data_IF_879653854696
#
_entry.id   IF_879653854696
#
_cell.length_a   1.000
_cell.length_b   1.000
_cell.length_c   1.000
_cell.angle_alpha   90.00
_cell.angle_beta   90.00
_cell.angle_gamma   90.00
#
_symmetry.space_group_name_H-M   'P 1'
#
loop_
_entity.id
_entity.type
_entity.pdbx_description
1 polymer ?
#
# COMPACT_ATOMS: atom_id res chain seq x y z
N UNK A 1 -14.40 2.20 15.78
CA UNK A 1 -14.24 1.46 14.76
C UNK A 1 -15.30 -0.06 14.98
N UNK A 2 -16.46 -0.07 14.07
CA UNK A 2 -17.47 -1.62 14.79
C UNK A 2 -17.12 -2.86 13.47
N UNK A 3 -17.08 -3.62 14.07
CA UNK A 3 -16.58 -5.28 13.61
C UNK A 3 -18.09 -5.69 13.22
N UNK A 4 -18.05 -6.30 12.35
CA UNK A 4 -19.68 -6.90 11.66
C UNK A 4 -19.42 -8.27 11.36
N UNK A 5 -20.07 -9.28 11.03
CA UNK A 5 -19.83 -10.30 10.82
C UNK A 5 -21.27 -10.80 10.02
N UNK A 6 -21.14 -10.86 8.96
CA UNK A 6 -22.39 -10.44 7.98
C UNK A 6 -22.38 -12.45 7.00
N UNK A 7 -21.39 -12.47 7.23
CA UNK A 7 -20.60 -14.06 6.58
C UNK A 7 -20.79 -15.45 7.35
N UNK A 8 -20.92 -14.70 8.99
CA UNK A 8 -20.97 -16.00 9.68
C UNK A 8 -19.78 -16.84 10.09
N UNK A 9 -18.38 -15.59 10.42
CA UNK A 9 -17.18 -16.32 10.28
C UNK A 9 -17.70 -17.01 11.91
N UNK A 10 -16.57 -18.34 12.28
CA UNK A 10 -16.14 -18.60 13.60
C UNK A 10 -15.87 -17.57 14.65
N UNK A 11 -16.69 -17.59 15.78
CA UNK A 11 -16.10 -16.14 16.76
C UNK A 11 -14.76 -16.75 16.79
N UNK A 12 -13.76 -17.34 16.85
CA UNK A 12 -12.28 -17.12 17.15
C UNK A 12 -11.74 -16.28 16.38
N UNK A 13 -12.41 -15.75 14.40
CA UNK A 13 -11.80 -14.92 13.73
C UNK A 13 -12.06 -13.79 14.79
N UNK A 14 -13.67 -13.49 14.91
CA UNK A 14 -14.04 -12.43 15.15
C UNK A 14 -13.09 -11.69 16.00
N UNK A 15 -12.96 -12.69 17.49
CA UNK A 15 -11.92 -12.26 18.54
C UNK A 15 -10.74 -11.86 18.17
N UNK A 16 -9.91 -12.32 16.89
CA UNK A 16 -9.18 -12.85 16.52
C UNK A 16 -8.38 -10.99 15.94
N UNK A 17 -9.78 -10.37 15.56
CA UNK A 17 -9.79 -9.01 14.42
C UNK A 17 -10.09 -7.82 15.52
N UNK A 18 -10.93 -8.43 16.73
CA UNK A 18 -10.86 -7.51 17.87
C UNK A 18 -9.71 -7.25 18.80
N UNK A 19 -9.16 -7.96 18.75
CA UNK A 19 -7.47 -7.83 19.29
C UNK A 19 -6.60 -7.33 18.50
N UNK A 20 -7.18 -5.71 18.54
CA UNK A 20 -6.05 -5.03 17.08
C UNK A 20 -5.19 -4.76 18.74
N UNK A 21 -3.63 -5.36 18.73
CA UNK A 21 -2.52 -4.84 19.48
C UNK A 21 -1.77 -3.63 19.01
N UNK A 22 -2.26 -3.38 17.17
CA UNK A 22 -1.46 -2.09 17.32
C UNK A 22 -1.51 -0.87 17.54
N UNK A 23 -0.18 -0.69 17.78
CA UNK A 23 -0.48 0.84 18.18
C UNK A 23 0.85 1.54 17.97
N UNK A 24 0.81 2.74 17.93
CA UNK A 24 2.06 3.48 17.15
C UNK A 24 2.68 4.40 18.52
N UNK A 25 2.38 3.76 19.58
CA UNK A 25 2.91 4.28 21.37
C UNK A 25 2.84 5.89 21.04
N UNK A 26 3.15 6.74 21.72
CA UNK A 26 2.95 8.31 22.14
C UNK A 26 3.26 9.02 21.06
N UNK A 27 3.31 8.24 19.55
CA UNK A 27 3.82 9.21 18.26
C UNK A 27 2.58 9.43 17.99
N UNK A 28 2.75 11.20 17.54
CA UNK A 28 1.82 11.78 16.70
C UNK A 28 1.53 11.18 15.56
N UNK A 29 2.51 10.52 14.66
CA UNK A 29 1.97 9.25 13.32
C UNK A 29 3.41 7.89 13.59
N UNK A 30 2.21 7.21 13.11
CA UNK A 30 3.83 6.22 12.44
C UNK A 30 3.53 6.22 11.22
N UNK A 31 4.81 5.67 10.85
CA UNK A 31 5.21 5.86 9.23
C UNK A 31 4.30 5.15 8.23
N UNK A 32 3.57 4.10 8.88
CA UNK A 32 2.49 3.68 7.63
C UNK A 32 1.20 4.57 7.77
N UNK A 33 1.22 5.40 8.42
CA UNK A 33 0.11 6.37 8.49
C UNK A 33 0.65 7.61 8.10
N UNK A 34 1.75 8.16 8.14
CA UNK A 34 2.23 9.25 7.10
C UNK A 34 2.06 9.05 5.52
N UNK A 35 2.27 7.28 5.36
CA UNK A 35 2.08 6.85 3.81
C UNK A 35 0.47 6.81 3.43
N UNK A 36 -0.05 7.15 4.15
CA UNK A 36 -1.56 6.93 3.77
C UNK A 36 -1.62 8.07 2.85
N UNK A 37 -2.79 8.63 2.18
CA UNK A 37 -3.22 9.89 1.51
C UNK A 37 -3.96 10.52 2.74
N UNK A 38 -3.65 11.52 2.79
CA UNK A 38 -4.11 13.31 4.62
C UNK A 38 -5.59 12.74 4.13
N UNK A 39 -5.94 12.60 2.98
CA UNK A 39 -7.42 12.88 2.59
C UNK A 39 -8.32 11.68 3.55
N UNK A 40 -7.89 10.48 3.41
CA UNK A 40 -8.30 9.35 3.90
C UNK A 40 -7.97 9.71 5.34
N UNK A 41 -6.57 9.66 6.38
CA UNK A 41 -6.43 9.86 7.69
C UNK A 41 -7.39 10.87 8.40
N UNK A 42 -6.95 11.79 7.71
CA UNK A 42 -8.27 13.12 7.85
C UNK A 42 -9.91 12.17 8.43
N UNK A 43 -10.64 11.61 7.55
CA UNK A 43 -11.95 11.55 7.58
C UNK A 43 -12.13 10.40 8.68
N UNK A 44 -10.71 9.42 8.57
CA UNK A 44 -10.83 8.47 9.29
C UNK A 44 -10.87 9.08 10.73
N UNK A 45 -10.02 9.88 10.93
CA UNK A 45 -10.25 10.22 12.43
C UNK A 45 -11.58 11.59 12.83
N UNK A 46 -12.22 11.73 11.67
CA UNK A 46 -13.22 12.84 11.67
C UNK A 46 -14.92 11.62 11.96
N UNK A 47 -14.32 10.68 11.52
CA UNK A 47 -15.56 9.32 11.54
C UNK A 47 -15.06 8.50 12.07
N UNK A 48 -14.50 8.39 12.85
CA UNK A 48 -14.05 7.09 13.81
C UNK A 48 -15.22 6.13 14.20
N UNK A 49 -15.94 6.96 14.88
CA UNK A 49 -17.29 6.41 15.56
C UNK A 49 -18.05 5.51 14.41
N UNK A 50 -18.12 6.02 12.99
CA UNK A 50 -18.97 5.69 12.01
C UNK A 50 -18.49 4.56 11.13
N UNK A 51 -16.63 4.23 11.56
CA UNK A 51 -16.49 3.49 10.69
C UNK A 51 -16.92 1.82 11.42
N UNK A 52 -16.75 1.06 9.98
CA UNK A 52 -17.29 -0.46 9.89
C UNK A 52 -16.70 -1.19 8.77
N UNK A 53 -16.12 -2.44 9.65
CA UNK A 53 -15.16 -3.38 8.68
C UNK A 53 -15.89 -4.72 8.91
N UNK A 54 -16.22 -5.70 7.76
CA UNK A 54 -16.60 -6.89 7.72
C UNK A 54 -15.41 -8.18 8.16
N UNK A 55 -15.32 -8.70 9.03
CA UNK A 55 -14.79 -9.99 9.45
C UNK A 55 -14.05 -10.17 8.20
N UNK A 56 -14.76 -10.62 7.63
CA UNK A 56 -14.29 -11.19 5.76
C UNK A 56 -13.17 -10.33 4.92
N UNK A 57 -13.12 -9.04 5.58
CA UNK A 57 -12.22 -8.16 4.89
C UNK A 57 -11.31 -7.55 5.70
N UNK A 58 -10.99 -8.68 6.72
CA UNK A 58 -10.26 -8.17 7.53
C UNK A 58 -9.25 -9.40 7.60
N UNK A 59 -8.93 -10.51 6.99
CA UNK A 59 -8.99 -12.11 6.68
C UNK A 59 -7.28 -11.61 6.48
N UNK A 60 -7.50 -11.26 5.30
CA UNK A 60 -5.39 -10.80 5.13
C UNK A 60 -4.95 -10.35 5.88
N UNK A 61 -5.41 -9.21 6.81
CA UNK A 61 -4.80 -8.59 7.68
C UNK A 61 -4.36 -9.13 8.93
N UNK A 62 -5.87 -10.90 9.32
CA UNK A 62 -4.85 -11.23 10.25
C UNK A 62 -3.89 -12.23 9.82
N UNK A 63 -3.57 -12.74 8.43
CA UNK A 63 -2.74 -13.67 7.78
C UNK A 63 -1.76 -12.91 7.95
N UNK A 64 -1.47 -11.89 7.83
CA UNK A 64 -0.06 -10.82 7.73
C UNK A 64 0.51 -10.96 9.21
N UNK A 65 -0.62 -10.38 10.10
CA UNK A 65 -0.04 -10.34 11.77
C UNK A 65 0.18 -11.46 11.98
N UNK A 66 -0.50 -12.52 11.77
CA UNK A 66 0.01 -14.09 12.26
C UNK A 66 1.68 -14.48 11.40
N UNK A 67 2.09 -14.28 10.29
CA UNK A 67 2.87 -14.57 9.62
C UNK A 67 4.43 -13.41 11.13
N UNK A 68 3.88 -12.43 10.66
CA UNK A 68 4.90 -11.24 11.82
C UNK A 68 4.95 -11.52 12.90
N UNK A 69 4.17 -12.27 13.77
CA UNK A 69 4.37 -12.71 14.90
C UNK A 69 5.01 -14.07 14.77
N UNK A 70 4.88 -14.86 14.03
CA UNK A 70 5.89 -16.16 13.61
C UNK A 70 7.12 -15.67 13.55
N UNK A 71 7.32 -14.88 12.45
CA UNK A 71 8.91 -14.58 12.39
C UNK A 71 9.56 -13.56 13.01
N UNK A 72 9.19 -13.55 14.00
CA UNK A 72 9.53 -12.50 14.91
C UNK A 72 9.98 -12.66 15.78
N UNK A 73 9.59 -14.10 16.39
CA UNK A 73 10.50 -14.68 17.18
C UNK A 73 11.41 -16.01 16.52
N UNK A 74 12.01 -15.97 15.23
CA UNK A 74 12.78 -16.60 14.83
C UNK A 74 13.78 -15.52 13.97
N UNK A 75 13.50 -14.73 14.10
CA UNK A 75 14.50 -13.32 13.61
C UNK A 75 16.08 -13.22 14.06
N UNK A 76 17.29 -13.17 13.61
CA UNK A 76 18.39 -13.40 13.61
C UNK A 76 19.44 -11.78 14.30
N UNK A 77 18.20 -10.78 14.46
CA UNK A 77 18.80 -9.64 14.58
C UNK A 77 17.73 -9.00 15.67
N UNK A 78 17.40 -7.64 15.45
CA UNK A 78 16.75 -6.96 16.50
C UNK A 78 15.51 -7.14 15.66
N UNK A 79 14.34 -7.36 16.35
CA UNK A 79 12.97 -7.90 15.84
C UNK A 79 11.99 -6.93 16.13
N UNK A 80 10.87 -6.44 15.15
CA UNK A 80 9.90 -5.75 15.77
C UNK A 80 10.40 -4.45 17.00
N UNK A 81 11.05 -3.69 17.23
CA UNK A 81 11.65 -2.91 17.54
C UNK A 81 11.03 -1.38 16.71
N UNK A 82 10.13 -1.02 17.82
CA UNK A 82 9.30 0.45 17.49
C UNK A 82 10.33 1.37 18.13
N UNK A 83 11.12 2.00 16.64
CA UNK A 83 11.82 3.34 16.78
C UNK A 83 11.13 5.05 16.61
N UNK A 84 11.88 5.85 17.43
CA UNK A 84 10.75 7.27 17.42
C UNK A 84 12.11 7.77 16.33
N UNK A 85 11.37 9.24 15.90
CA UNK A 85 12.00 10.24 15.71
C UNK A 85 11.28 11.79 15.32
N UNK A 86 11.79 12.49 15.65
CA UNK A 86 10.91 13.88 15.32
C UNK A 86 11.27 14.70 14.07
N UNK A 87 10.03 15.40 13.71
CA UNK A 87 10.18 16.03 12.12
C UNK A 87 9.67 17.13 12.59
N UNK A 88 9.79 18.30 12.33
CA UNK A 88 8.69 19.59 12.31
C UNK A 88 8.13 19.63 13.78
N UNK A 89 8.68 19.30 15.12
CA UNK A 89 7.94 19.02 16.34
C UNK A 89 6.88 17.84 16.30
N UNK A 90 6.85 17.07 15.05
CA UNK A 90 5.68 16.09 15.14
C UNK A 90 6.92 15.08 15.58
N UNK A 91 5.99 14.08 16.52
CA UNK A 91 6.85 12.83 16.81
C UNK A 91 6.14 11.51 15.66
N UNK A 92 7.01 10.67 14.84
CA UNK A 92 7.18 9.95 14.11
C UNK A 92 7.54 8.41 14.61
N UNK A 93 6.92 7.44 14.47
CA UNK A 93 7.13 5.70 15.12
C UNK A 93 6.86 5.18 13.65
N UNK A 94 7.51 3.73 13.95
CA UNK A 94 7.54 2.61 13.33
C UNK A 94 7.98 1.36 13.77
N UNK A 95 7.72 0.42 13.88
CA UNK A 95 8.82 -0.62 14.25
C UNK A 95 9.26 -1.72 12.89
N UNK A 96 10.06 -1.97 12.67
CA UNK A 96 11.08 -2.65 11.58
C UNK A 96 10.89 -4.05 12.23
N UNK A 97 10.75 -4.74 11.27
CA UNK A 97 9.99 -6.19 11.36
C UNK A 97 11.79 -7.08 11.77
N UNK A 98 12.80 -6.80 11.08
CA UNK A 98 14.19 -7.56 11.57
C UNK A 98 15.17 -6.48 10.82
N UNK A 99 16.09 -6.00 12.06
CA UNK A 99 17.09 -5.30 11.74
C UNK A 99 18.34 -5.96 12.30
N UNK A 100 18.67 -6.41 11.00
CA UNK A 100 20.46 -7.33 11.29
C UNK A 100 21.58 -6.54 10.73
N UNK A 101 22.58 -5.69 11.64
CA UNK A 101 23.32 -5.14 11.63
C UNK A 101 22.92 -3.70 10.57
N UNK A 102 22.14 -3.33 10.28
CA UNK A 102 21.52 -1.94 9.26
C UNK A 102 21.12 -2.86 7.99
N UNK A 103 20.96 -3.72 8.09
CA UNK A 103 20.61 -4.64 6.94
C UNK A 103 18.52 -4.95 7.39
N UNK A 104 18.11 -3.63 6.51
CA UNK A 104 16.45 -3.96 7.33
C UNK A 104 15.55 -4.67 6.31
N UNK A 105 15.26 -5.62 6.96
CA UNK A 105 13.79 -6.06 6.63
C UNK A 105 12.55 -6.41 6.38
N UNK A 106 11.39 -6.25 6.26
CA UNK A 106 10.06 -6.09 5.97
C UNK A 106 9.51 -7.51 5.47
N UNK A 107 8.70 -7.92 6.41
CA UNK A 107 7.66 -9.03 5.24
C UNK A 107 6.35 -8.91 4.82
N UNK A 108 6.20 -9.47 3.81
CA UNK A 108 5.11 -9.08 3.32
C UNK A 108 3.89 -10.24 2.18
N UNK A 109 3.10 -10.41 3.22
CA UNK A 109 2.21 -11.66 2.47
C UNK A 109 1.28 -10.76 1.67
N UNK A 110 1.48 -11.30 -0.01
CA UNK A 110 1.06 -10.61 -0.62
C UNK A 110 0.52 -11.54 -2.08
N UNK A 111 0.52 -11.20 -3.17
CA UNK A 111 0.22 -11.89 -4.51
C UNK A 111 1.35 -12.42 -4.99
N UNK A 112 1.69 -13.73 -6.33
CA UNK A 112 2.17 -13.77 -7.15
C UNK A 112 2.20 -12.25 -7.86
N UNK A 113 0.90 -11.63 -8.42
CA UNK A 113 0.68 -11.08 -9.03
C UNK A 113 1.34 -9.52 -8.83
N UNK A 114 1.62 -9.30 -7.42
CA UNK A 114 2.23 -8.13 -6.81
C UNK A 114 3.74 -8.08 -7.47
N UNK A 115 4.71 -9.21 -7.25
CA UNK A 115 6.10 -9.35 -7.53
C UNK A 115 6.55 -9.29 -8.74
N UNK A 116 5.23 -10.00 -9.87
CA UNK A 116 5.65 -9.94 -11.06
C UNK A 116 5.92 -8.63 -11.64
N UNK A 117 5.02 -7.28 -10.98
CA UNK A 117 5.45 -6.21 -10.89
C UNK A 117 6.40 -5.04 -10.67
N UNK A 118 6.43 -3.80 -11.21
CA UNK A 118 7.83 -3.43 -10.17
C UNK A 118 7.13 -2.83 -9.23
N UNK A 119 8.37 -2.79 -8.06
CA UNK A 119 8.31 -2.46 -6.85
C UNK A 119 7.53 -1.57 -6.19
N UNK A 120 6.77 -1.68 -5.35
CA UNK A 120 5.63 -0.41 -5.27
C UNK A 120 6.31 0.66 -4.55
N UNK A 121 5.92 1.71 -4.73
CA UNK A 121 6.26 3.09 -4.31
C UNK A 121 5.55 2.99 -2.65
N UNK A 122 5.00 2.80 -2.19
CA UNK A 122 4.74 2.88 -0.68
C UNK A 122 5.55 1.62 0.28
N UNK A 123 6.05 0.52 -0.73
CA UNK A 123 6.91 -0.10 0.36
C UNK A 123 8.46 0.19 0.44
N UNK A 124 8.58 1.30 -0.80
CA UNK A 124 10.23 1.78 -0.89
C UNK A 124 9.81 3.17 -0.05
N UNK A 125 8.62 3.19 -0.10
CA UNK A 125 9.00 4.24 0.81
C UNK A 125 8.69 4.23 2.20
N UNK A 126 8.30 3.09 2.81
CA UNK A 126 7.88 2.41 3.83
C UNK A 126 9.78 2.22 4.54
N UNK A 127 10.40 1.52 3.85
CA UNK A 127 11.61 0.79 4.28
C UNK A 127 12.31 2.17 4.38
N UNK A 128 12.35 3.08 3.32
CA UNK A 128 13.20 4.39 3.04
C UNK A 128 12.86 5.33 5.03
N UNK A 129 11.54 5.50 5.24
CA UNK A 129 11.62 6.33 5.93
C UNK A 129 12.03 5.50 7.46
N UNK A 130 11.86 3.82 7.62
CA UNK A 130 12.47 3.15 8.82
C UNK A 130 13.76 3.47 8.54
N UNK A 131 14.47 3.33 7.68
CA UNK A 131 16.33 3.74 7.53
C UNK A 131 16.28 5.33 7.97
N UNK A 132 15.57 6.13 7.80
CA UNK A 132 15.48 7.43 8.39
C UNK A 132 15.19 7.34 10.05
N UNK A 133 14.49 6.63 10.30
CA UNK A 133 14.02 6.15 11.86
C UNK A 133 15.25 5.78 12.78
N UNK A 134 16.01 5.14 11.75
CA UNK A 134 17.23 4.20 12.06
C UNK A 134 18.43 5.41 12.50
N UNK A 135 18.47 6.19 11.69
CA UNK A 135 19.25 7.49 11.70
C UNK A 135 19.52 8.41 12.86
N UNK A 136 17.96 8.41 12.82
CA UNK A 136 17.52 9.48 14.31
C UNK A 136 17.90 8.05 15.71
N UNK A 137 18.16 7.36 15.14
CA UNK A 137 18.55 6.53 16.99
C UNK A 137 20.08 6.31 16.31
N UNK A 138 20.95 6.97 15.79
CA UNK A 138 22.27 7.49 15.70
C UNK A 138 22.71 5.74 14.95
N UNK A 139 21.70 5.28 14.65
CA UNK A 139 22.41 3.60 13.46
C UNK A 139 22.02 4.00 11.85
N UNK A 140 22.69 3.50 11.09
CA UNK A 140 22.93 3.42 10.39
C UNK A 140 22.13 2.39 8.91
N UNK A 141 21.15 2.67 7.90
CA UNK A 141 20.22 1.31 7.01
C UNK A 141 21.98 1.28 5.91
N UNK A 142 22.38 0.05 5.88
CA UNK A 142 23.53 -0.37 4.70
C UNK A 142 22.54 -0.95 3.78
N UNK A 143 21.42 -1.63 3.58
CA UNK A 143 20.39 -2.36 2.67
C UNK A 143 19.31 -2.67 3.00
N UNK A 144 17.85 -2.15 2.18
CA UNK A 144 16.76 -2.67 2.13
C UNK A 144 15.96 -3.92 2.00
N UNK A 145 15.35 -4.89 2.07
CA UNK A 145 14.55 -5.61 1.69
C UNK A 145 13.62 -5.91 1.74
N UNK A 146 12.35 -6.25 1.13
CA UNK A 146 11.03 -6.65 1.27
C UNK A 146 11.13 -8.31 1.12
N UNK A 147 10.38 -9.28 1.80
CA UNK A 147 10.87 -10.67 1.87
C UNK A 147 9.10 -10.91 1.54
N UNK A 148 8.82 -10.57 0.25
CA UNK A 148 7.35 -11.34 0.08
C UNK A 148 6.85 -12.42 0.07
N UNK A 149 6.14 -12.80 0.77
CA UNK A 149 5.21 -13.87 0.73
C UNK A 149 3.98 -14.49 -0.28
N UNK A 150 3.85 -14.98 -1.27
CA UNK A 150 3.38 -15.21 -2.01
C UNK A 150 1.99 -16.44 -2.05
N UNK A 151 0.89 -15.68 -0.91
CA UNK A 151 -0.24 -16.63 -0.69
C UNK A 151 -0.98 -17.43 -1.96
N UNK A 152 -1.00 -17.21 -3.37
CA UNK A 152 -1.58 -17.83 -4.38
C UNK A 152 -0.12 -18.24 -5.32
N UNK A 153 1.11 -18.81 -4.62
CA UNK A 153 2.20 -19.39 -5.36
C UNK A 153 1.68 -21.10 -5.98
N UNK A 154 2.09 -21.07 -6.83
CA UNK A 154 1.83 -22.65 -7.48
C UNK A 154 3.02 -23.43 -7.59
N UNK A 155 3.00 -24.46 -7.07
CA UNK A 155 4.69 -25.04 -7.54
C UNK A 155 4.77 -25.44 -9.28
N UNK A 156 3.54 -25.72 -9.57
CA UNK A 156 3.39 -26.52 -11.08
C UNK A 156 3.51 -24.79 -12.21
N UNK A 157 3.83 -23.91 -11.66
CA UNK A 157 4.14 -22.66 -12.28
C UNK A 157 5.52 -22.35 -11.98
N UNK A 158 5.95 -22.72 -11.15
CA UNK A 158 7.44 -21.94 -10.72
C UNK A 158 8.25 -21.97 -12.12
N UNK A 159 9.06 -20.84 -12.04
CA UNK A 159 10.09 -20.63 -13.01
C UNK A 159 9.22 -20.35 -14.51
N UNK A 160 8.04 -20.50 -14.74
CA UNK A 160 7.60 -19.94 -16.00
C UNK A 160 6.87 -18.94 -16.38
N UNK A 161 6.83 -18.24 -17.56
CA UNK A 161 6.47 -17.21 -17.81
C UNK A 161 6.42 -16.12 -16.69
N UNK A 162 7.61 -15.69 -16.26
CA UNK A 162 7.96 -14.74 -15.21
C UNK A 162 7.39 -14.71 -13.76
N UNK A 163 6.85 -16.34 -13.68
CA UNK A 163 6.66 -16.40 -12.19
C UNK A 163 7.50 -16.77 -11.45
N UNK A 164 7.59 -16.37 -10.25
CA UNK A 164 8.54 -16.66 -9.22
C UNK A 164 8.68 -18.16 -8.99
N UNK A 165 9.83 -18.64 -9.05
CA UNK A 165 10.71 -19.85 -8.81
C UNK A 165 9.99 -20.27 -7.36
N UNK A 166 10.17 -19.64 -6.05
CA UNK A 166 9.80 -19.34 -5.02
C UNK A 166 8.36 -18.83 -4.00
N UNK A 167 7.77 -19.48 -3.34
CA UNK A 167 6.64 -18.84 -2.66
C UNK A 167 7.19 -17.07 -1.89
N UNK A 168 8.46 -17.63 -1.53
CA UNK A 168 9.08 -16.63 -0.69
C UNK A 168 9.86 -15.96 -2.10
N UNK A 169 9.93 -14.98 -2.08
CA UNK A 169 10.59 -13.59 -3.03
C UNK A 169 10.98 -12.19 -2.28
N UNK A 170 12.43 -12.64 -1.84
CA UNK A 170 13.21 -11.29 -2.04
C UNK A 170 13.09 -10.28 -2.82
N UNK A 171 13.14 -9.28 -2.53
CA UNK A 171 13.60 -7.89 -3.25
C UNK A 171 14.30 -7.02 -2.64
N UNK A 172 15.16 -6.55 -3.40
CA UNK A 172 16.15 -5.35 -3.06
C UNK A 172 15.27 -4.11 -3.44
N UNK A 173 15.19 -2.92 -2.33
CA UNK A 173 14.74 -2.14 -2.08
C UNK A 173 15.57 -0.89 -2.55
N UNK A 174 15.64 0.34 -3.25
CA UNK A 174 16.66 1.24 -3.41
C UNK A 174 16.73 1.78 -1.87
N UNK A 175 17.83 2.01 -1.51
CA UNK A 175 18.32 2.73 0.08
C UNK A 175 18.67 3.96 -0.81
N UNK A 176 17.59 5.47 -0.46
CA UNK A 176 17.68 6.85 -0.43
C UNK A 176 18.99 7.20 0.23
N UNK A 177 19.53 8.07 -0.42
CA UNK A 177 20.54 9.33 0.43
C UNK A 177 19.67 9.90 1.32
N UNK A 178 20.41 10.00 2.51
CA UNK A 178 19.62 10.38 3.26
C UNK A 178 18.71 11.86 3.47
N UNK A 179 19.63 12.99 2.52
CA UNK A 179 18.48 14.23 2.14
C UNK A 179 17.62 13.88 1.57
N UNK A 180 17.41 13.06 0.96
CA UNK A 180 16.32 12.36 0.14
C UNK A 180 15.16 11.69 0.99
N UNK A 181 15.46 11.31 2.17
CA UNK A 181 14.83 10.41 2.90
C UNK A 181 14.26 11.55 4.11
N UNK A 182 15.28 12.63 4.62
CA UNK A 182 15.10 13.63 5.34
C UNK A 182 13.47 14.39 4.38
N UNK A 183 14.10 14.97 3.31
CA UNK A 183 13.23 15.60 2.46
C UNK A 183 11.66 14.71 2.30
N UNK A 184 11.71 13.51 2.41
CA UNK A 184 10.32 12.62 2.01
C UNK A 184 9.66 12.42 3.45
N UNK A 185 10.29 12.44 4.43
CA UNK A 185 9.72 12.98 5.94
C UNK A 185 9.08 14.16 6.11
N UNK A 186 9.31 14.98 5.46
CA UNK A 186 8.93 16.99 6.09
C UNK A 186 8.20 17.07 5.18
N UNK A 187 8.06 16.45 4.01
CA UNK A 187 7.05 16.55 2.93
C UNK A 187 5.37 15.84 3.48
N UNK A 188 5.65 14.57 4.05
CA UNK A 188 4.92 13.82 4.69
C UNK A 188 4.00 14.25 5.48
N UNK A 189 5.09 14.77 6.48
CA UNK A 189 4.50 15.49 7.94
C UNK A 189 3.68 16.88 7.60
N UNK A 190 4.56 17.39 6.89
CA UNK A 190 3.53 18.94 6.40
C UNK A 190 2.52 18.74 5.49
N UNK A 191 1.99 18.01 4.73
CA UNK A 191 0.92 17.37 4.10
C UNK A 191 -0.31 16.83 5.05
N UNK A 192 0.27 16.42 6.38
CA UNK A 192 -0.56 15.85 7.08
C UNK A 192 -1.01 16.49 8.23
N UNK A 193 -0.08 17.62 8.11
CA UNK A 193 -0.19 18.73 9.58
C UNK A 193 -1.01 20.01 8.93
N UNK A 194 -1.10 19.85 7.72
CA UNK A 194 -1.70 21.51 7.29
C UNK A 194 -3.34 21.55 7.49
N UNK A 195 -3.59 22.54 7.30
CA UNK A 195 -5.32 23.03 7.72
C UNK A 195 -6.05 22.46 6.54
N UNK A 196 -5.44 22.82 5.83
CA UNK A 196 -6.27 22.42 4.62
C UNK A 196 -6.32 20.96 4.15
N UNK A 197 -6.61 19.85 4.24
CA UNK A 197 -6.60 18.66 3.44
C UNK A 197 -6.68 18.76 1.86
N UNK A 198 -5.45 18.15 1.25
CA UNK A 198 -5.56 18.43 -0.32
C UNK A 198 -6.35 16.78 -0.66
N UNK A 199 -6.74 16.92 -1.91
CA UNK A 199 -7.85 16.10 -2.46
C UNK A 199 -6.70 14.62 -2.94
N UNK A 200 -7.11 13.32 -2.82
CA UNK A 200 -6.51 12.23 -3.07
C UNK A 200 -6.10 12.23 -4.61
N UNK A 201 -5.07 12.20 -5.23
CA UNK A 201 -4.54 12.41 -6.64
C UNK A 201 -5.05 10.69 -7.01
N UNK A 202 -5.08 10.93 -8.34
CA UNK A 202 -5.21 10.31 -9.09
C UNK A 202 -4.67 8.43 -9.34
N UNK A 203 -3.05 8.66 -8.78
CA UNK A 203 -2.35 7.34 -8.27
C UNK A 203 -2.79 7.09 -6.87
N UNK A 204 -2.88 7.52 -6.09
CA UNK A 204 -3.80 7.49 -4.54
C UNK A 204 -4.87 6.90 -4.63
N UNK A 205 -5.70 7.33 -6.07
CA UNK A 205 -7.12 6.83 -5.75
C UNK A 205 -7.13 5.40 -7.15
N UNK A 206 -5.93 4.76 -7.25
CA UNK A 206 -5.92 3.47 -8.02
C UNK A 206 -6.62 3.87 -9.26
N UNK A 207 -6.56 4.82 -10.06
CA UNK A 207 -6.98 5.14 -11.32
C UNK A 207 -6.46 3.89 -12.51
N UNK A 208 -7.09 3.72 -12.89
CA UNK A 208 -7.53 2.36 -14.04
C UNK A 208 -7.81 2.78 -15.49
N UNK A 209 -7.48 2.00 -16.32
CA UNK A 209 -8.73 2.55 -17.72
C UNK A 209 -8.41 3.66 -18.06
N UNK A 210 -7.56 4.58 -18.18
CA UNK A 210 -7.88 5.79 -18.59
C UNK A 210 -7.54 6.06 -20.21
N UNK A 211 -6.86 5.28 -20.74
CA UNK A 211 -6.88 5.31 -22.17
C UNK A 211 -7.78 3.97 -23.30
N UNK A 212 -8.74 4.72 -23.92
CA UNK A 212 -9.37 3.64 -24.58
C UNK A 212 -8.78 3.82 -25.87
N UNK A 213 -8.86 2.43 -26.37
CA UNK A 213 -8.38 2.20 -28.03
C UNK A 213 -9.64 1.79 -28.74
N UNK A 214 -9.93 2.75 -29.70
CA UNK A 214 -11.12 2.43 -30.86
C UNK A 214 -10.56 1.90 -31.76
N UNK A 215 -12.20 1.42 -32.63
CA UNK A 215 -11.47 1.21 -34.11
C UNK A 215 -12.71 1.72 -34.39
N UNK A 216 -13.18 1.72 -35.81
CA UNK A 216 -13.98 2.14 -36.59
C UNK A 216 -15.51 1.64 -35.70
N UNK A 217 -15.36 0.40 -35.12
CA UNK A 217 -16.73 -0.32 -34.80
C UNK A 217 -17.12 -0.03 -33.41
N UNK A 218 -16.06 1.27 -32.42
CA UNK A 218 -16.14 1.15 -31.65
C UNK A 218 -15.01 0.57 -30.77
N UNK A 219 -15.28 0.99 -29.26
CA UNK A 219 -14.43 0.75 -27.98
C UNK A 219 -14.08 -0.38 -27.94
N UNK A 220 -12.44 -0.92 -28.20
CA UNK A 220 -12.36 -2.54 -28.27
C UNK A 220 -11.80 -2.41 -26.59
N UNK A 221 -10.66 -1.55 -25.90
CA UNK A 221 -10.07 -2.04 -24.56
C UNK A 221 -9.46 -1.03 -24.22
N UNK A 222 -9.74 -0.73 -22.55
CA UNK A 222 -9.16 0.57 -21.94
C UNK A 222 -7.20 -0.25 -21.47
N UNK A 223 -6.69 0.86 -20.92
CA UNK A 223 -5.37 0.47 -20.76
C UNK A 223 -4.66 1.43 -19.79
N UNK A 224 -4.26 1.27 -19.00
CA UNK A 224 -3.83 2.13 -17.53
C UNK A 224 -2.11 3.49 -18.08
N UNK A 225 -2.10 2.30 -19.09
CA UNK A 225 -0.87 3.99 -19.98
C UNK A 225 -1.20 3.97 -21.60
N UNK A 226 -0.71 4.95 -21.92
CA UNK A 226 -0.80 5.37 -22.71
C UNK A 226 0.30 4.73 -24.24
N UNK A 227 1.45 4.21 -23.22
CA UNK A 227 2.27 3.05 -23.66
C UNK A 227 1.77 1.90 -24.37
N UNK A 228 1.44 1.07 -22.84
CA UNK A 228 -0.15 -0.17 -23.50
C UNK A 228 -0.82 -0.17 -24.38
N UNK A 229 -1.58 1.02 -24.50
CA UNK A 229 -2.94 1.33 -25.01
C UNK A 229 -2.41 1.34 -26.75
N UNK A 230 -0.64 2.29 -26.99
CA UNK A 230 -0.02 2.28 -28.44
C UNK A 230 0.90 0.88 -28.62
N UNK A 231 1.48 0.24 -27.97
CA UNK A 231 1.65 -1.07 -27.59
C UNK A 231 0.60 -2.23 -28.48
N UNK A 232 -0.52 -2.12 -27.65
CA UNK A 232 -1.59 -2.72 -28.32
C UNK A 232 -2.04 -2.67 -30.02
N UNK A 233 -2.05 -1.35 -30.29
CA UNK A 233 -2.26 -0.94 -31.98
C UNK A 233 -1.36 -1.13 -32.48
N UNK A 234 0.15 -1.05 -32.37
CA UNK A 234 1.27 -1.64 -33.21
C UNK A 234 1.49 -3.14 -33.11
N UNK A 235 0.22 -3.92 -32.77
CA UNK A 235 0.38 -5.37 -32.78
C UNK A 235 -1.09 -5.79 -33.62
N UNK A 236 -1.86 -4.87 -33.81
CA UNK A 236 -2.89 -5.60 -34.77
C UNK A 236 -2.58 -4.81 -36.06
N UNK A 237 -2.91 -6.29 -37.30
CA UNK A 237 -2.46 -6.43 -38.58
C UNK A 237 -3.22 -5.37 -39.58
N UNK A 238 -4.41 -5.15 -39.18
CA UNK A 238 -5.48 -4.85 -40.03
C UNK A 238 -6.40 -3.82 -39.07
N UNK A 239 -6.88 -2.49 -39.98
CA UNK A 239 -7.74 -1.82 -38.96
C UNK A 239 -6.95 -0.21 -39.02
N UNK A 240 -7.93 0.53 -38.91
CA UNK A 240 -7.50 2.09 -38.01
C UNK A 240 -7.75 2.20 -36.61
N UNK A 241 -7.13 1.95 -35.80
CA UNK A 241 -7.39 2.34 -34.43
C UNK A 241 -6.88 3.69 -33.64
N UNK A 242 -7.63 4.40 -32.63
CA UNK A 242 -7.54 5.68 -32.25
C UNK A 242 -7.49 5.28 -31.01
N UNK A 243 -6.09 6.19 -29.90
CA UNK A 243 -6.08 6.48 -28.70
C UNK A 243 -6.73 7.51 -27.98
N UNK A 244 -7.78 7.61 -27.24
CA UNK A 244 -8.66 8.88 -26.49
C UNK A 244 -8.69 8.50 -24.91
N UNK A 245 -8.31 9.66 -24.41
CA UNK A 245 -8.88 9.38 -22.98
C UNK A 245 -10.03 9.52 -22.16
N UNK A 246 -10.38 8.34 -21.91
CA UNK A 246 -11.81 7.96 -21.25
C UNK A 246 -11.51 8.27 -19.66
N UNK A 247 -12.71 8.22 -19.26
CA UNK A 247 -13.08 8.06 -17.86
C UNK A 247 -12.32 7.15 -17.19
N UNK A 248 -11.40 6.67 -16.40
CA UNK A 248 -11.00 5.85 -15.87
C UNK A 248 -12.04 5.20 -14.49
N UNK A 249 -11.64 4.36 -13.58
CA UNK A 249 -11.89 3.77 -12.56
C UNK A 249 -11.32 4.30 -11.53
N UNK A 250 -11.95 4.68 -10.70
CA UNK A 250 -11.03 4.84 -9.37
C UNK A 250 -11.03 3.78 -7.75
N UNK A 251 -10.48 2.58 -8.44
CA UNK A 251 -10.39 1.50 -7.63
C UNK A 251 -10.65 1.04 -6.40
N UNK A 252 -9.80 2.15 -5.85
CA UNK A 252 -9.82 2.36 -4.36
C UNK A 252 -10.93 2.80 -3.57
N UNK A 253 -11.36 4.14 -4.55
CA UNK A 253 -12.81 4.78 -4.06
C UNK A 253 -13.58 3.66 -4.25
N UNK A 254 -14.41 2.86 -4.89
CA UNK A 254 -15.40 2.44 -5.48
C UNK A 254 -14.86 0.95 -4.65
N UNK A 255 -13.83 0.52 -3.82
CA UNK A 255 -13.84 -0.78 -3.03
C UNK A 255 -13.20 -1.16 -1.85
N UNK A 256 -12.32 -0.01 -1.71
CA UNK A 256 -11.25 -0.25 -1.08
C UNK A 256 -11.29 0.96 0.27
N UNK A 257 -11.63 2.16 -0.15
CA UNK A 257 -11.67 2.99 0.97
C UNK A 257 -12.54 3.28 1.76
N UNK A 258 -12.10 3.14 2.88
CA UNK A 258 -13.42 2.76 3.98
C UNK A 258 -14.43 4.45 4.46
N UNK A 259 -13.63 5.38 4.51
CA UNK A 259 -14.11 6.41 3.85
C UNK A 259 -14.91 6.96 3.19
N UNK A 260 -15.08 6.70 1.77
CA UNK A 260 -15.54 6.79 0.54
C UNK A 260 -17.15 7.20 0.67
N UNK A 261 -17.50 6.63 1.23
CA UNK A 261 -19.50 7.47 1.79
C UNK A 261 -18.87 8.72 2.11
N UNK A 262 -18.05 8.96 2.94
CA UNK A 262 -17.84 10.77 3.66
C UNK A 262 -16.91 11.44 2.34
N UNK A 263 -16.10 11.15 1.94
CA UNK A 263 -15.37 11.57 0.85
C UNK A 263 -16.10 12.60 -0.24
N UNK A 264 -16.44 13.94 -0.01
CA UNK A 264 -16.74 14.69 -0.89
C UNK A 264 -16.51 14.47 -2.72
N UNK A 265 -15.09 15.00 -2.30
CA UNK A 265 -14.21 14.34 -4.15
C UNK A 265 -14.97 12.98 -4.64
N UNK A 266 -15.55 11.86 -3.60
CA UNK A 266 -15.28 10.47 -4.38
C UNK A 266 -17.44 10.87 -4.65
N UNK A 267 -17.51 11.42 -3.65
CA UNK A 267 -19.74 11.41 -4.43
C UNK A 267 -19.77 12.81 -5.45
N UNK A 268 -18.68 13.52 -5.51
CA UNK A 268 -18.81 14.32 -7.15
C UNK A 268 -18.64 13.60 -7.98
N UNK A 269 -18.04 12.69 -8.15
CA UNK A 269 -17.45 11.57 -9.35
C UNK A 269 -18.26 10.68 -9.46
N UNK A 270 -18.87 10.33 -8.36
CA UNK A 270 -20.23 9.75 -8.18
C UNK A 270 -21.79 9.62 -9.37
N UNK A 271 -21.67 11.29 -8.83
CA UNK A 271 -22.74 12.38 -9.67
C UNK A 271 -22.46 12.31 -10.65
N UNK A 272 -21.48 12.26 -11.40
CA UNK A 272 -20.82 12.51 -12.53
C UNK A 272 -20.87 11.15 -14.00
N UNK A 273 -20.99 10.25 -12.88
CA UNK A 273 -20.88 9.13 -13.94
C UNK A 273 -21.95 8.31 -14.01
N UNK A 274 -23.09 8.59 -13.18
CA UNK A 274 -24.72 8.38 -13.26
C UNK A 274 -25.48 8.91 -14.03
#
# INVERSE_FOLDING_TARGET
>A
MTLTNQYGAPDAFVRAMEDDSYSKGDADFSVTGLLQPPQIARLRAEHEDKLSADVRDRVWMLLGTSVHNTLEKYGDGIVEQRLFGECEGVTISGAIDLDKDGHLTDYKVTSVYTVQKALKPDWEAQLNMYAWLLEQNGREAKSLTIVAICRDWMQSRAGKNNYPESMIVPISVPLWHSERRDRFVRQRVEVHTKEATLPCTKEERWSRGTYGVENEKGKLKTFDTLGDATAFINKQKTGRYYVRDVPGRYIRCESWCDVSQFCSQWQAEEKSNG
#
